data_IF_831868995019
#
_entry.id   IF_831868995019
#
_cell.length_a   1.000
_cell.length_b   1.000
_cell.length_c   1.000
_cell.angle_alpha   90.00
_cell.angle_beta   90.00
_cell.angle_gamma   90.00
#
_symmetry.space_group_name_H-M   'P 1'
#
loop_
_entity.id
_entity.type
_entity.pdbx_description
1 polymer ?
#
# COMPACT_ATOMS: atom_id res chain seq x y z
N UNK A 1 26.08 7.91 -13.70
CA UNK A 1 27.19 7.48 -12.77
C UNK A 1 26.76 6.82 -11.51
N UNK A 2 26.11 7.16 -10.72
CA UNK A 2 25.23 6.37 -9.61
C UNK A 2 24.87 5.10 -9.29
N UNK A 3 24.46 4.57 -10.88
CA UNK A 3 23.78 3.37 -10.61
C UNK A 3 25.02 2.26 -10.64
N UNK A 4 26.37 2.11 -11.31
CA UNK A 4 27.48 1.44 -11.21
C UNK A 4 28.16 1.62 -9.99
N UNK A 5 28.33 2.82 -9.28
CA UNK A 5 28.71 2.70 -7.78
C UNK A 5 28.02 2.05 -7.15
N UNK A 6 26.85 1.93 -7.00
CA UNK A 6 26.20 1.02 -5.78
C UNK A 6 26.05 -0.60 -6.55
N UNK A 7 26.61 -1.14 -7.83
CA UNK A 7 26.78 -2.32 -7.76
C UNK A 7 28.60 -2.32 -7.61
N UNK A 8 29.00 -1.83 -7.41
CA UNK A 8 30.90 -1.90 -6.77
C UNK A 8 30.58 -2.29 -5.28
N UNK A 9 29.78 -2.17 -4.57
CA UNK A 9 29.88 -1.42 -2.73
C UNK A 9 29.43 -2.79 -2.08
N UNK A 10 30.20 -3.22 -1.34
CA UNK A 10 30.23 -4.72 -0.70
C UNK A 10 29.10 -4.49 0.67
N UNK A 11 27.95 -5.43 0.46
CA UNK A 11 27.29 -5.66 1.41
C UNK A 11 27.19 -5.87 3.11
N UNK A 12 28.78 -5.44 3.25
CA UNK A 12 29.26 -5.63 5.25
C UNK A 12 29.74 -4.32 5.34
N UNK A 13 30.81 -3.75 4.35
CA UNK A 13 31.63 -2.65 5.05
C UNK A 13 30.73 -1.74 4.17
N UNK A 14 29.75 -1.54 3.23
CA UNK A 14 29.02 -0.48 2.90
C UNK A 14 30.25 0.47 1.95
N UNK A 15 31.29 0.40 2.17
CA UNK A 15 32.96 0.73 0.79
C UNK A 15 32.63 0.06 -0.66
N UNK A 16 33.62 0.46 -1.30
CA UNK A 16 33.76 -0.22 -2.51
C UNK A 16 34.38 -1.05 -1.98
N UNK A 17 34.19 -2.67 -3.04
CA UNK A 17 34.84 -3.87 -2.68
C UNK A 17 36.58 -2.97 -3.12
N UNK A 18 37.22 -4.04 -1.81
CA UNK A 18 38.62 -4.27 -1.89
C UNK A 18 38.98 -5.33 -1.75
N UNK A 19 39.72 -5.74 -2.51
CA UNK A 19 40.03 -7.50 -2.97
C UNK A 19 38.95 -8.07 -2.75
N UNK A 20 37.99 -8.03 -4.36
CA UNK A 20 36.38 -8.77 -4.37
C UNK A 20 36.90 -10.16 -4.32
N UNK A 21 36.29 -11.25 -3.47
CA UNK A 21 36.02 -12.89 -2.97
C UNK A 21 35.16 -12.84 -3.47
N UNK A 22 34.68 -13.92 -4.95
CA UNK A 22 33.64 -14.65 -5.03
C UNK A 22 32.94 -15.81 -4.49
N UNK A 23 31.58 -16.08 -3.90
CA UNK A 23 31.57 -17.00 -3.31
C UNK A 23 30.42 -17.88 -4.01
N UNK A 24 30.92 -18.98 -4.68
CA UNK A 24 30.36 -20.17 -5.67
C UNK A 24 29.77 -20.85 -4.51
N UNK A 25 28.50 -21.58 -5.24
CA UNK A 25 27.71 -20.89 -6.12
C UNK A 25 26.91 -19.85 -6.51
N UNK A 26 27.00 -19.41 -5.40
CA UNK A 26 25.64 -18.23 -5.11
C UNK A 26 26.56 -16.87 -5.99
N UNK A 27 27.42 -16.69 -6.02
CA UNK A 27 28.60 -15.63 -7.41
C UNK A 27 28.16 -14.11 -6.73
N UNK A 28 27.75 -14.07 -5.04
CA UNK A 28 28.18 -13.01 -4.39
C UNK A 28 29.31 -12.66 -4.27
N UNK A 29 29.76 -11.11 -4.59
CA UNK A 29 31.09 -10.50 -4.02
C UNK A 29 30.95 -10.00 -2.60
N UNK A 30 32.22 -9.99 -1.86
CA UNK A 30 32.35 -9.64 -0.74
C UNK A 30 33.90 -9.21 -0.92
N UNK A 31 33.99 -7.98 0.23
CA UNK A 31 35.92 -7.73 0.79
C UNK A 31 36.35 -9.06 0.70
N UNK A 32 37.29 -9.21 0.48
CA UNK A 32 38.49 -10.40 1.36
C UNK A 32 38.29 -10.36 3.08
N UNK A 33 38.15 -9.44 3.82
CA UNK A 33 38.52 -8.85 5.02
C UNK A 33 37.18 -8.83 5.79
N UNK A 34 36.00 -8.76 4.95
CA UNK A 34 34.97 -9.22 5.57
C UNK A 34 34.32 -10.46 5.12
N UNK A 35 34.55 -11.03 4.61
CA UNK A 35 34.34 -12.68 4.66
C UNK A 35 34.97 -13.22 5.36
N UNK A 36 36.78 -12.93 5.84
CA UNK A 36 37.35 -13.43 6.85
C UNK A 36 36.71 -13.06 8.26
N UNK A 37 36.02 -12.23 8.51
CA UNK A 37 35.66 -11.33 9.76
C UNK A 37 34.16 -12.16 10.37
N UNK A 38 33.34 -12.64 9.31
CA UNK A 38 32.21 -13.27 9.73
C UNK A 38 32.94 -14.76 9.65
N UNK A 39 33.97 -15.26 8.82
CA UNK A 39 33.92 -16.48 9.23
C UNK A 39 34.65 -16.73 10.58
N UNK A 40 35.30 -15.69 10.91
CA UNK A 40 35.97 -15.95 12.13
C UNK A 40 34.77 -15.73 13.61
N UNK A 41 33.96 -14.41 13.57
CA UNK A 41 32.91 -14.99 14.05
C UNK A 41 31.94 -15.60 13.67
N UNK A 42 31.54 -16.77 13.09
CA UNK A 42 30.72 -17.38 12.99
C UNK A 42 31.23 -19.09 13.42
N UNK A 43 33.07 -18.97 14.20
CA UNK A 43 33.45 -20.07 14.24
C UNK A 43 34.55 -20.02 15.46
N UNK A 44 34.46 -19.19 16.90
CA UNK A 44 34.45 -18.92 17.99
C UNK A 44 35.72 -19.86 18.35
N UNK A 45 35.20 -20.83 17.81
CA UNK A 45 36.29 -22.51 18.56
C UNK A 45 37.59 -22.75 17.94
N UNK A 46 37.95 -22.45 17.06
CA UNK A 46 39.09 -22.63 16.16
C UNK A 46 40.05 -21.74 16.54
N UNK A 47 41.28 -22.29 16.93
CA UNK A 47 42.44 -21.56 16.98
C UNK A 47 42.75 -21.21 15.80
N UNK A 48 44.00 -20.06 15.78
CA UNK A 48 44.33 -19.32 15.13
C UNK A 48 45.75 -19.46 14.84
N UNK A 49 46.27 -21.02 15.15
CA UNK A 49 48.07 -20.66 15.05
C UNK A 49 47.79 -22.13 15.36
N UNK A 50 48.55 -22.37 14.33
CA UNK A 50 49.49 -24.25 14.43
C UNK A 50 48.38 -25.31 14.73
N UNK A 51 48.18 -26.16 14.20
CA UNK A 51 47.50 -27.30 14.91
C UNK A 51 46.74 -28.33 13.80
N UNK A 52 47.62 -29.44 12.90
CA UNK A 52 46.75 -30.18 12.14
C UNK A 52 45.04 -30.26 12.36
N UNK A 53 44.26 -30.09 11.25
CA UNK A 53 42.96 -30.52 11.92
C UNK A 53 42.21 -30.08 10.34
N UNK A 54 41.87 -31.35 9.56
CA UNK A 54 41.93 -31.61 8.11
C UNK A 54 40.60 -31.38 7.89
N UNK A 55 39.28 -30.30 8.24
CA UNK A 55 37.81 -29.68 8.40
C UNK A 55 37.81 -28.28 7.65
N UNK A 56 37.50 -28.63 6.44
CA UNK A 56 37.09 -27.29 5.49
C UNK A 56 35.81 -27.07 6.51
N UNK A 57 36.55 -25.64 6.99
CA UNK A 57 35.00 -24.66 7.32
C UNK A 57 33.86 -24.79 6.77
N UNK A 58 32.86 -24.64 7.66
CA UNK A 58 31.29 -24.01 6.46
C UNK A 58 31.37 -21.95 6.64
N UNK A 59 31.36 -21.92 5.75
CA UNK A 59 30.96 -20.84 5.33
C UNK A 59 29.43 -20.11 4.72
N UNK A 60 28.67 -19.06 5.51
CA UNK A 60 27.55 -18.59 4.93
C UNK A 60 27.90 -17.61 4.20
N UNK A 61 27.27 -17.24 2.89
CA UNK A 61 26.73 -16.15 2.60
C UNK A 61 25.85 -15.35 3.14
N UNK A 62 26.44 -14.17 3.49
CA UNK A 62 25.49 -12.84 4.23
C UNK A 62 24.65 -12.31 3.28
N UNK A 63 24.62 -12.80 1.80
CA UNK A 63 24.05 -11.87 0.98
C UNK A 63 22.72 -13.30 0.75
N UNK A 64 22.77 -13.99 0.46
CA UNK A 64 21.67 -15.22 0.39
C UNK A 64 21.69 -16.52 0.75
N UNK A 65 22.34 -16.28 2.46
CA UNK A 65 22.45 -17.69 3.42
C UNK A 65 22.80 -19.08 2.79
N UNK A 66 23.82 -18.71 1.44
CA UNK A 66 23.76 -20.21 0.87
C UNK A 66 25.26 -20.34 1.70
N UNK A 67 25.15 -21.87 2.27
CA UNK A 67 26.37 -22.29 2.55
C UNK A 67 27.28 -23.29 1.59
N UNK A 68 28.47 -22.85 2.02
CA UNK A 68 29.62 -23.22 1.00
C UNK A 68 30.80 -23.99 2.25
N UNK A 69 31.14 -24.71 1.81
CA UNK A 69 32.15 -25.81 2.16
C UNK A 69 33.51 -25.22 1.63
N UNK A 70 34.25 -24.50 2.48
CA UNK A 70 35.46 -24.30 2.32
C UNK A 70 36.46 -24.93 2.27
N UNK A 71 37.83 -25.59 1.26
CA UNK A 71 38.91 -25.89 1.55
C UNK A 71 39.98 -25.84 2.77
N UNK A 72 40.84 -26.13 2.68
CA UNK A 72 42.12 -26.45 3.96
C UNK A 72 41.95 -24.54 3.92
N UNK A 73 42.18 -24.03 2.77
CA UNK A 73 42.83 -22.42 2.95
C UNK A 73 42.00 -21.56 3.67
N UNK A 74 40.54 -22.05 4.04
CA UNK A 74 39.19 -21.47 4.46
C UNK A 74 39.22 -20.25 3.81
N UNK A 75 38.63 -18.96 3.85
CA UNK A 75 38.45 -18.09 3.40
C UNK A 75 39.31 -17.19 2.41
N UNK A 76 40.69 -17.54 2.42
CA UNK A 76 42.13 -17.14 1.50
C UNK A 76 41.66 -18.03 0.08
N UNK A 77 40.90 -19.07 0.46
CA UNK A 77 40.75 -20.19 -0.77
C UNK A 77 39.88 -19.60 -1.30
N UNK A 78 38.98 -18.62 -0.88
CA UNK A 78 37.92 -17.88 -2.47
C UNK A 78 38.50 -17.33 -3.09
N UNK A 79 37.91 -17.33 -4.40
CA UNK A 79 38.74 -16.85 -6.00
C UNK A 79 38.15 -15.50 -5.80
N UNK A 80 39.68 -14.83 -6.53
CA UNK A 80 39.40 -13.46 -6.23
C UNK A 80 38.29 -12.75 -7.56
N UNK A 81 37.94 -12.12 -7.97
CA UNK A 81 36.88 -11.28 -8.92
C UNK A 81 37.86 -10.50 -9.71
N UNK A 82 38.93 -11.03 -10.61
CA UNK A 82 39.43 -9.73 -11.56
C UNK A 82 38.79 -9.06 -12.34
N UNK A 83 37.59 -8.91 -12.64
CA UNK A 83 36.65 -8.57 -13.45
C UNK A 83 36.41 -7.14 -12.69
N UNK A 84 35.92 -8.05 -11.58
CA UNK A 84 35.28 -6.76 -10.71
C UNK A 84 36.64 -5.50 -10.16
N UNK A 85 37.50 -6.40 -9.73
CA UNK A 85 39.09 -5.73 -9.32
C UNK A 85 39.08 -4.71 -10.72
N UNK A 86 39.11 -4.98 -11.85
CA UNK A 86 39.44 -4.26 -12.91
C UNK A 86 38.48 -3.10 -13.46
N UNK A 87 36.89 -3.45 -12.95
CA UNK A 87 36.22 -2.05 -12.87
C UNK A 87 36.08 -1.39 -11.83
N UNK A 88 36.57 -1.47 -10.88
CA UNK A 88 37.52 -0.18 -9.59
C UNK A 88 38.46 0.53 -10.07
N UNK A 89 39.23 -0.25 -10.73
CA UNK A 89 40.20 0.38 -11.05
C UNK A 89 40.15 1.49 -12.07
N UNK A 90 39.40 0.83 -12.92
CA UNK A 90 38.59 2.24 -13.99
C UNK A 90 38.20 2.90 -13.80
N UNK A 91 37.12 2.72 -12.39
CA UNK A 91 36.70 3.53 -12.00
C UNK A 91 37.22 4.56 -11.22
N UNK A 92 38.46 3.96 -10.49
CA UNK A 92 39.02 4.86 -9.56
C UNK A 92 39.93 6.11 -10.25
N UNK A 93 40.53 5.50 -11.44
CA UNK A 93 41.19 6.44 -12.38
C UNK A 93 40.07 7.71 -13.25
N UNK A 94 39.05 7.75 -12.71
CA UNK A 94 38.32 8.81 -13.18
C UNK A 94 38.38 10.63 -12.73
N UNK A 95 38.92 10.17 -11.55
CA UNK A 95 38.63 11.72 -11.01
C UNK A 95 40.24 12.86 -10.90
N UNK A 96 41.44 12.78 -11.52
CA UNK A 96 42.44 12.79 -11.48
C UNK A 96 43.52 12.39 -12.17
N UNK A 97 43.45 12.57 -14.02
CA UNK A 97 44.53 12.58 -14.91
C UNK A 97 44.11 13.73 -15.83
N UNK A 98 44.37 15.34 -15.75
CA UNK A 98 44.47 16.17 -16.43
C UNK A 98 46.07 16.05 -16.89
N UNK A 99 46.24 14.96 -18.22
CA UNK A 99 47.43 14.62 -19.16
C UNK A 99 46.83 14.68 -20.10
N UNK A 100 47.79 15.91 -21.19
CA UNK A 100 47.40 15.63 -22.26
C UNK A 100 47.61 14.59 -22.76
N UNK A 101 47.21 13.32 -23.16
CA UNK A 101 48.06 12.19 -24.43
C UNK A 101 48.53 12.72 -25.53
N UNK A 102 49.99 12.02 -25.58
CA UNK A 102 50.32 12.07 -26.52
C UNK A 102 49.57 11.77 -27.67
N UNK A 103 49.64 12.60 -28.98
CA UNK A 103 49.09 12.54 -30.37
C UNK A 103 49.05 11.40 -30.68
N UNK A 104 48.40 10.36 -30.59
CA UNK A 104 48.68 9.63 -31.76
C UNK A 104 48.29 10.61 -33.07
N UNK A 105 49.94 10.43 -33.80
CA UNK A 105 49.49 11.45 -34.89
C UNK A 105 48.57 9.74 -35.94
N UNK A 106 47.35 10.40 -36.62
CA UNK A 106 46.55 9.54 -37.23
C UNK A 106 47.42 8.92 -38.23
N UNK A 107 47.64 7.71 -38.30
CA UNK A 107 47.81 7.19 -39.86
C UNK A 107 46.61 7.63 -41.00
N UNK A 108 46.97 8.79 -41.92
CA UNK A 108 46.15 9.06 -42.93
C UNK A 108 45.98 8.00 -43.79
N UNK A 109 44.85 7.57 -43.82
CA UNK A 109 44.41 6.49 -44.95
C UNK A 109 45.06 6.46 -46.43
N UNK A 110 45.93 5.76 -47.17
CA UNK A 110 46.43 5.42 -48.38
C UNK A 110 45.56 4.89 -49.45
N UNK A 111 45.40 5.29 -50.69
CA UNK A 111 44.60 4.45 -51.69
C UNK A 111 44.43 3.23 -51.62
N UNK A 112 43.84 2.04 -51.78
CA UNK A 112 43.92 0.79 -52.00
C UNK A 112 44.34 0.19 -53.72
N UNK A 113 44.02 1.33 -54.58
CA UNK A 113 44.34 1.31 -55.83
C UNK A 113 45.75 1.91 -55.75
N UNK A 114 46.65 2.76 -55.39
CA UNK A 114 48.07 3.99 -55.31
C UNK A 114 48.38 3.80 -53.74
N UNK A 115 48.97 2.49 -53.60
CA UNK A 115 49.30 2.46 -52.03
C UNK A 115 50.70 3.24 -51.73
N UNK A 116 51.08 4.44 -52.47
CA UNK A 116 51.85 5.29 -52.40
C UNK A 116 51.12 6.41 -52.33
N UNK A 117 50.20 6.71 -52.23
CA UNK A 117 49.03 8.49 -52.74
C UNK A 117 47.89 8.39 -51.64
N UNK A 118 48.12 9.27 -50.50
CA UNK A 118 47.48 9.81 -49.56
C UNK A 118 46.02 10.06 -50.43
N UNK A 119 45.25 9.72 -49.48
CA UNK A 119 43.65 10.12 -49.54
C UNK A 119 43.31 11.75 -49.43
N UNK A 120 43.22 12.58 -50.05
CA UNK A 120 43.30 13.71 -50.06
C UNK A 120 41.95 14.59 -51.04
N UNK A 121 40.87 13.61 -51.49
CA UNK A 121 40.15 14.11 -52.57
C UNK A 121 38.87 13.32 -52.20
N UNK A 122 37.75 14.08 -52.11
CA UNK A 122 36.29 13.36 -52.49
C UNK A 122 35.71 13.62 -53.55
N UNK A 123 35.18 12.14 -53.96
CA UNK A 123 34.35 12.60 -55.52
C UNK A 123 33.01 12.54 -55.19
N UNK A 124 32.55 13.79 -55.86
CA UNK A 124 31.55 14.17 -55.25
C UNK A 124 30.23 13.28 -56.21
N UNK A 125 30.74 12.78 -57.16
CA UNK A 125 29.58 11.95 -58.13
C UNK A 125 29.35 10.31 -58.08
N UNK A 126 30.30 10.32 -56.76
CA UNK A 126 30.85 8.73 -56.34
C UNK A 126 30.48 8.74 -54.84
N UNK A 127 30.31 9.90 -54.20
CA UNK A 127 30.11 10.04 -52.68
C UNK A 127 31.33 9.29 -51.79
N UNK A 128 32.71 8.76 -52.44
CA UNK A 128 33.25 8.03 -51.91
C UNK A 128 34.98 9.24 -51.95
N UNK A 129 35.71 9.04 -50.84
CA UNK A 129 36.78 9.89 -50.70
C UNK A 129 38.51 9.26 -51.37
N UNK A 130 39.06 9.59 -52.64
CA UNK A 130 39.77 9.15 -53.19
C UNK A 130 41.18 9.79 -53.33
N UNK A 131 41.89 9.79 -54.21
CA UNK A 131 43.57 10.16 -54.34
C UNK A 131 43.73 11.04 -55.60
N UNK A 132 44.60 11.95 -55.95
CA UNK A 132 44.66 12.34 -56.70
C UNK A 132 45.24 11.39 -58.46
N UNK A 133 45.90 10.03 -57.51
CA UNK A 133 46.27 9.39 -58.79
C UNK A 133 44.36 8.68 -59.75
N UNK A 134 43.83 8.38 -58.78
CA UNK A 134 42.28 8.43 -59.12
C UNK A 134 41.68 9.02 -59.79
N UNK A 135 41.69 10.17 -59.63
CA UNK A 135 41.05 11.56 -60.34
C UNK A 135 41.81 11.84 -61.98
N UNK A 136 43.32 11.72 -61.71
CA UNK A 136 43.97 12.07 -63.14
C UNK A 136 44.18 11.38 -63.57
N UNK A 137 43.96 9.92 -63.70
CA UNK A 137 44.38 8.67 -64.93
C UNK A 137 43.33 7.39 -64.47
N UNK A 138 42.86 7.14 -63.12
CA UNK A 138 41.93 6.36 -62.85
C UNK A 138 40.31 6.35 -63.40
N UNK A 139 39.85 5.38 -62.54
CA UNK A 139 38.27 5.46 -62.19
C UNK A 139 37.28 6.58 -62.38
N UNK A 140 37.64 8.27 -61.53
CA UNK A 140 37.05 9.24 -61.45
C UNK A 140 37.72 10.42 -62.44
N UNK A 141 38.06 10.06 -63.54
CA UNK A 141 38.83 10.73 -64.55
C UNK A 141 37.74 12.19 -64.77
N UNK A 142 36.02 11.17 -65.03
CA UNK A 142 35.49 12.02 -65.21
C UNK A 142 34.26 12.74 -64.08
N UNK A 143 34.78 12.42 -63.19
CA UNK A 143 33.85 12.49 -61.77
C UNK A 143 33.99 14.27 -61.30
N UNK A 144 32.94 14.66 -60.94
CA UNK A 144 33.44 15.92 -60.01
C UNK A 144 33.90 15.85 -58.55
N UNK A 145 34.65 16.67 -58.51
CA UNK A 145 35.91 16.45 -56.76
C UNK A 145 35.68 17.23 -56.24
N UNK A 146 36.47 17.79 -55.00
CA UNK A 146 36.46 18.73 -53.75
C UNK A 146 37.79 18.46 -52.79
N UNK A 147 38.04 19.11 -52.81
CA UNK A 147 39.15 18.87 -51.44
C UNK A 147 38.61 18.43 -49.70
N UNK A 148 39.00 16.75 -49.44
CA UNK A 148 38.53 16.15 -48.95
C UNK A 148 38.10 16.96 -47.15
N UNK A 149 39.02 17.92 -47.30
CA UNK A 149 38.65 18.47 -46.16
C UNK A 149 37.57 20.19 -46.13
N UNK A 150 37.42 20.17 -47.09
CA UNK A 150 36.17 21.19 -47.47
C UNK A 150 34.78 20.34 -46.73
N UNK A 151 34.46 19.40 -47.80
CA UNK A 151 33.54 18.66 -47.46
C UNK A 151 33.27 18.02 -46.02
N UNK A 152 34.80 17.29 -45.29
CA UNK A 152 34.67 17.05 -43.81
C UNK A 152 34.23 18.09 -43.45
N UNK A 153 34.42 19.08 -43.59
CA UNK A 153 34.11 20.16 -42.38
C UNK A 153 32.64 20.47 -42.87
N UNK A 154 32.12 20.82 -43.87
CA UNK A 154 30.76 20.84 -44.51
C UNK A 154 30.15 19.50 -43.78
N UNK A 155 29.88 18.78 -44.09
CA UNK A 155 29.34 17.31 -43.29
C UNK A 155 29.68 17.11 -41.97
N UNK A 156 30.39 17.34 -41.29
CA UNK A 156 30.74 17.75 -40.13
C UNK A 156 29.98 19.08 -39.04
N UNK A 157 29.85 19.98 -40.01
CA UNK A 157 28.69 20.87 -39.73
C UNK A 157 27.59 20.36 -39.65
N UNK A 158 26.82 19.99 -40.86
CA UNK A 158 25.31 19.20 -41.00
C UNK A 158 25.06 18.49 -39.98
N UNK A 159 26.12 17.19 -39.73
CA UNK A 159 25.93 16.56 -39.01
C UNK A 159 25.74 17.15 -37.18
N UNK A 160 26.80 18.13 -36.89
CA UNK A 160 26.55 18.95 -35.38
C UNK A 160 25.21 19.60 -35.71
N UNK A 161 25.17 20.28 -36.62
CA UNK A 161 23.57 20.81 -36.61
C UNK A 161 22.25 20.39 -36.01
N UNK A 162 22.34 18.95 -37.38
CA UNK A 162 21.23 17.82 -37.01
C UNK A 162 21.25 17.10 -35.54
N UNK A 163 22.45 16.84 -35.36
CA UNK A 163 22.09 16.36 -33.44
C UNK A 163 22.08 17.57 -32.82
N UNK A 164 22.47 18.36 -33.09
CA UNK A 164 21.74 19.76 -32.20
C UNK A 164 20.55 20.43 -32.13
N UNK A 165 19.76 20.37 -33.44
CA UNK A 165 18.14 19.98 -33.78
C UNK A 165 17.57 18.76 -32.46
N UNK A 166 17.81 17.34 -32.86
CA UNK A 166 17.77 16.40 -31.96
C UNK A 166 17.79 16.42 -30.86
N UNK A 167 18.79 16.87 -30.21
CA UNK A 167 18.81 17.36 -28.90
C UNK A 167 17.65 18.11 -28.27
N UNK A 168 17.45 19.37 -28.81
CA UNK A 168 16.54 19.81 -28.61
C UNK A 168 15.01 19.57 -28.91
N UNK A 169 15.01 18.55 -29.84
CA UNK A 169 13.70 17.76 -29.68
C UNK A 169 13.05 17.12 -28.58
N UNK A 170 14.75 16.15 -28.22
CA UNK A 170 14.44 15.67 -27.35
C UNK A 170 14.49 15.93 -25.75
N UNK A 171 14.55 16.94 -26.08
CA UNK A 171 14.41 17.73 -24.52
C UNK A 171 12.97 18.18 -24.57
N UNK A 172 12.64 19.40 -25.46
CA UNK A 172 11.29 19.29 -25.71
C UNK A 172 9.80 18.09 -25.32
N UNK A 173 10.59 17.05 -25.78
CA UNK A 173 9.49 15.27 -25.97
C UNK A 173 9.93 15.11 -23.91
N UNK A 174 10.72 15.02 -23.88
CA UNK A 174 11.32 15.11 -22.24
C UNK A 174 10.28 16.04 -21.37
N UNK A 175 10.22 17.25 -21.75
CA UNK A 175 9.05 18.22 -21.35
C UNK A 175 7.85 18.13 -21.58
N UNK A 176 7.01 17.09 -22.61
CA UNK A 176 5.49 17.09 -22.71
C UNK A 176 5.28 15.73 -21.61
N UNK A 177 6.33 14.71 -21.40
CA UNK A 177 6.17 13.60 -20.72
C UNK A 177 6.36 14.11 -19.49
N UNK A 178 6.92 14.80 -18.98
CA UNK A 178 7.10 15.49 -17.48
C UNK A 178 5.89 15.98 -17.13
N UNK A 179 4.83 16.92 -18.26
CA UNK A 179 3.56 17.15 -18.06
C UNK A 179 2.75 16.33 -17.97
N UNK A 180 2.74 15.77 -18.83
CA UNK A 180 1.36 14.35 -18.36
C UNK A 180 1.81 13.25 -17.55
N UNK A 181 2.92 13.21 -17.07
CA UNK A 181 3.33 12.58 -15.59
C UNK A 181 2.33 13.23 -14.68
N UNK A 182 2.61 14.90 -14.51
CA UNK A 182 2.23 15.68 -13.68
C UNK A 182 0.30 15.42 -13.51
N UNK A 183 -0.31 15.64 -15.15
CA UNK A 183 -1.13 15.52 -15.02
C UNK A 183 -2.12 14.24 -14.54
N UNK A 184 -1.32 13.34 -14.88
CA UNK A 184 -1.69 12.08 -13.87
C UNK A 184 -1.48 11.95 -12.73
N UNK A 185 -0.46 12.69 -12.26
CA UNK A 185 -0.43 12.55 -10.51
C UNK A 185 -1.79 13.65 -9.88
N UNK A 186 -1.98 14.80 -10.96
CA UNK A 186 -3.32 15.68 -10.50
C UNK A 186 -4.47 14.88 -10.42
N UNK A 187 -4.95 13.76 -11.16
CA UNK A 187 -5.78 12.75 -11.91
C UNK A 187 -6.18 12.09 -10.53
N UNK A 188 -4.74 11.38 -10.15
CA UNK A 188 -4.65 10.55 -8.98
C UNK A 188 -5.45 11.66 -7.47
N UNK A 189 -4.41 12.45 -7.21
CA UNK A 189 -5.11 13.08 -6.39
C UNK A 189 -6.19 13.74 -6.02
N UNK A 190 -7.05 14.33 -7.01
CA UNK A 190 -8.23 15.01 -7.26
C UNK A 190 -9.00 13.43 -7.19
N UNK A 191 -8.87 12.12 -7.77
CA UNK A 191 -9.53 10.94 -7.59
C UNK A 191 -9.60 10.35 -6.00
N UNK A 192 -8.42 10.35 -5.71
CA UNK A 192 -8.28 10.01 -4.27
C UNK A 192 -9.45 11.26 -3.44
N UNK A 193 -9.78 12.54 -3.55
CA UNK A 193 -10.23 13.44 -3.09
C UNK A 193 -11.75 13.08 -3.16
N UNK A 194 -12.44 12.98 -4.50
CA UNK A 194 -13.84 12.56 -4.89
C UNK A 194 -13.92 11.38 -4.23
N UNK A 195 -13.26 9.90 -3.78
CA UNK A 195 -13.44 9.39 -3.23
C UNK A 195 -13.60 9.23 -2.07
N UNK A 196 -12.86 10.24 -1.07
CA UNK A 196 -12.92 10.50 0.12
C UNK A 196 -14.34 11.43 0.75
N UNK A 197 -14.61 12.52 -0.10
CA UNK A 197 -16.04 12.91 0.01
C UNK A 197 -17.15 11.97 -0.37
N UNK A 198 -16.92 11.09 -1.13
CA UNK A 198 -18.10 9.62 -1.70
C UNK A 198 -18.04 9.23 0.38
N UNK A 199 -17.25 8.58 0.52
CA UNK A 199 -17.22 7.95 1.93
C UNK A 199 -17.60 8.95 3.29
N UNK A 200 -17.22 9.78 3.21
CA UNK A 200 -17.96 10.94 4.19
C UNK A 200 -19.51 11.30 4.34
N UNK A 201 -19.73 11.47 3.06
CA UNK A 201 -21.34 11.57 2.80
C UNK A 201 -21.91 10.31 3.42
N UNK A 202 -21.29 9.29 2.77
CA UNK A 202 -21.99 8.02 3.53
C UNK A 202 -21.74 7.82 4.83
N UNK A 203 -20.78 8.26 5.55
CA UNK A 203 -20.48 8.05 7.44
C UNK A 203 -21.67 8.81 7.89
N UNK A 204 -21.68 10.00 7.27
CA UNK A 204 -22.62 10.58 7.73
C UNK A 204 -24.25 10.50 7.57
N UNK A 205 -24.58 9.73 6.66
CA UNK A 205 -25.81 8.95 6.43
C UNK A 205 -26.39 8.12 7.50
N UNK A 206 -24.95 7.11 7.36
CA UNK A 206 -24.73 6.26 8.93
C UNK A 206 -24.99 6.62 9.82
N UNK A 207 -23.93 7.46 10.54
CA UNK A 207 -24.58 8.21 11.54
C UNK A 207 -25.84 8.52 11.97
N UNK A 208 -26.87 9.14 11.12
CA UNK A 208 -28.06 9.42 11.23
C UNK A 208 -28.96 8.38 11.29
N UNK A 209 -28.78 7.57 10.50
CA UNK A 209 -29.55 6.04 10.47
C UNK A 209 -29.19 5.36 11.77
N UNK A 210 -28.13 5.40 12.48
CA UNK A 210 -27.47 4.93 13.86
C UNK A 210 -28.51 5.34 15.15
N UNK A 211 -28.36 7.17 15.01
CA UNK A 211 -29.22 7.72 15.73
C UNK A 211 -30.47 7.59 15.59
N UNK A 212 -31.06 7.35 14.92
CA UNK A 212 -32.84 7.52 14.46
C UNK A 212 -33.21 5.84 15.08
N UNK A 213 -32.53 4.69 14.96
CA UNK A 213 -32.38 3.20 15.47
C UNK A 213 -32.54 3.36 17.19
N UNK A 214 -31.58 4.31 17.65
CA UNK A 214 -30.85 4.52 19.06
C UNK A 214 -32.15 4.75 19.67
N UNK A 215 -32.72 5.88 19.27
CA UNK A 215 -34.13 6.64 19.46
C UNK A 215 -35.08 5.74 19.36
N UNK A 216 -35.56 4.84 18.27
CA UNK A 216 -36.61 4.40 18.43
C UNK A 216 -36.52 3.18 19.28
N UNK A 217 -35.16 2.66 19.37
CA UNK A 217 -34.97 1.47 20.28
C UNK A 217 -35.12 1.81 21.77
N UNK A 218 -34.93 3.62 22.30
CA UNK A 218 -34.74 3.72 23.79
C UNK A 218 -36.10 4.22 24.06
N UNK A 219 -37.11 4.62 22.90
CA UNK A 219 -38.47 4.97 23.30
C UNK A 219 -39.19 3.05 23.77
N UNK A 220 -38.92 1.96 23.12
CA UNK A 220 -39.20 0.60 23.09
C UNK A 220 -38.75 0.35 24.97
N UNK A 221 -37.43 0.68 24.96
CA UNK A 221 -36.60 0.23 26.05
C UNK A 221 -37.56 1.46 27.25
N UNK A 222 -37.73 2.65 26.91
CA UNK A 222 -38.49 3.38 28.19
C UNK A 222 -39.91 2.52 28.41
N UNK A 223 -40.71 2.61 27.76
CA UNK A 223 -42.09 1.86 27.81
C UNK A 223 -41.70 0.81 28.83
N UNK A 224 -41.24 0.25 28.30
CA UNK A 224 -40.96 -1.21 29.44
C UNK A 224 -40.24 -1.43 30.55
N UNK A 225 -39.72 0.07 30.68
CA UNK A 225 -39.26 0.05 32.17
C UNK A 225 -40.11 0.55 32.75
N UNK A 226 -41.08 1.46 32.54
CA UNK A 226 -42.04 2.10 32.95
C UNK A 226 -43.75 0.97 33.31
N UNK A 227 -43.41 0.02 32.61
CA UNK A 227 -44.59 -1.18 32.45
C UNK A 227 -44.20 -1.88 33.73
N UNK A 228 -42.42 -2.20 33.32
CA UNK A 228 -42.23 -3.05 34.71
C UNK A 228 -41.85 -2.35 36.24
N UNK A 229 -41.69 -1.33 35.73
CA UNK A 229 -41.74 -0.33 37.65
C UNK A 229 -43.14 -0.59 38.00
N UNK A 230 -44.31 0.38 36.79
CA UNK A 230 -45.81 -0.60 37.55
C UNK A 230 -46.11 -2.12 38.03
N UNK A 231 -45.71 -2.97 37.32
CA UNK A 231 -45.72 -4.62 37.45
C UNK A 231 -44.97 -5.12 39.12
N UNK A 232 -44.02 -4.39 39.18
CA UNK A 232 -42.80 -4.26 39.93
C UNK A 232 -43.58 -3.82 41.58
N UNK A 233 -43.90 -2.45 41.28
CA UNK A 233 -44.99 -1.73 42.45
C UNK A 233 -46.19 -2.33 42.44
N UNK A 234 -46.78 -2.90 41.81
CA UNK A 234 -48.65 -3.67 42.14
C UNK A 234 -47.66 -5.59 43.01
N UNK A 235 -46.75 -6.09 42.36
CA UNK A 235 -46.37 -7.15 43.23
C UNK A 235 -45.40 -7.06 44.17
N UNK A 236 -45.03 -5.55 44.90
CA UNK A 236 -44.63 -5.29 46.11
C UNK A 236 -46.06 -5.08 47.15
N UNK A 237 -46.83 -4.46 46.56
CA UNK A 237 -48.55 -4.07 47.40
C UNK A 237 -48.83 -5.63 48.29
N UNK A 238 -48.94 -6.71 47.28
CA UNK A 238 -49.51 -7.70 47.04
C UNK A 238 -48.06 -8.43 48.32
N UNK A 239 -46.87 -8.62 48.28
CA UNK A 239 -46.15 -9.21 49.32
C UNK A 239 -46.44 -8.40 50.64
N UNK A 240 -46.52 -7.08 50.23
CA UNK A 240 -46.73 -6.25 51.87
C UNK A 240 -47.50 -6.63 52.48
N UNK A 241 -48.79 -6.91 51.76
CA UNK A 241 -50.05 -7.64 52.27
C UNK A 241 -49.97 -8.86 52.66
N UNK A 242 -48.92 -9.84 52.19
CA UNK A 242 -48.83 -11.12 52.14
C UNK A 242 -48.15 -10.92 53.54
N UNK A 243 -47.57 -10.37 54.08
CA UNK A 243 -46.59 -10.40 55.32
C UNK A 243 -47.10 -9.80 55.94
N UNK A 244 -47.92 -8.87 56.06
CA UNK A 244 -49.19 -8.02 56.89
C UNK A 244 -50.05 -9.45 57.59
N UNK A 245 -50.82 -10.27 56.64
CA UNK A 245 -51.45 -11.14 56.87
C UNK A 245 -50.86 -12.32 57.78
N UNK A 246 -49.38 -12.59 57.42
CA UNK A 246 -48.93 -13.99 57.90
C UNK A 246 -48.51 -13.29 59.60
N UNK A 247 -48.21 -12.52 59.40
CA UNK A 247 -48.08 -11.65 61.48
C UNK A 247 -49.54 -11.95 61.79
N UNK A 248 -50.16 -11.65 61.17
CA UNK A 248 -51.72 -11.63 62.32
C UNK A 248 -51.88 -12.87 62.06
N UNK A 249 -51.53 -13.77 61.07
CA UNK A 249 -51.87 -15.27 61.43
C UNK A 249 -51.02 -15.35 62.57
N UNK A 250 -50.14 -15.49 62.81
CA UNK A 250 -49.19 -15.42 63.66
C UNK A 250 -49.65 -15.27 64.70
N UNK A 251 -49.72 -13.97 65.01
CA UNK A 251 -49.94 -13.11 66.08
C UNK A 251 -51.65 -14.00 66.84
N UNK A 252 -52.83 -14.51 66.01
CA UNK A 252 -53.69 -15.29 66.08
C UNK A 252 -53.44 -16.52 66.84
N UNK A 253 -52.80 -17.19 66.30
CA UNK A 253 -52.36 -18.76 66.68
C UNK A 253 -50.97 -18.19 68.11
N UNK A 254 -50.70 -17.28 68.19
CA UNK A 254 -50.15 -17.32 69.69
C UNK A 254 -51.27 -16.87 70.82
N UNK A 255 -52.36 -15.71 70.10
CA UNK A 255 -53.21 -15.79 71.72
C UNK A 255 -54.13 -16.69 71.54
N UNK A 256 -54.49 -17.73 70.73
CA UNK A 256 -55.20 -18.95 70.73
C UNK A 256 -54.28 -20.04 71.59
N UNK A 257 -52.60 -19.71 72.07
CA UNK A 257 -52.04 -20.69 72.73
C UNK A 257 -51.93 -20.23 73.87
N UNK A 258 -52.87 -19.35 74.51
CA UNK A 258 -52.95 -18.71 75.88
C UNK A 258 -53.71 -19.29 76.62
N UNK A 259 -53.09 -20.00 78.01
CA UNK A 259 -53.85 -20.70 78.54
C UNK A 259 -54.91 -19.86 80.09
N UNK A 260 -54.62 -18.58 80.25
CA UNK A 260 -54.97 -17.95 80.82
C UNK A 260 -56.75 -17.34 80.44
N UNK A 261 -57.63 -17.44 80.76
CA UNK A 261 -58.99 -16.92 80.05
C UNK A 261 -59.14 -15.55 79.93
N UNK A 262 -58.64 -15.21 80.87
CA UNK A 262 -58.82 -13.50 81.20
C UNK A 262 -58.18 -12.71 80.61
N UNK A 263 -56.79 -13.68 80.05
CA UNK A 263 -55.54 -12.63 79.58
C UNK A 263 -55.62 -12.93 78.20
N UNK A 264 -56.43 -14.25 77.72
CA UNK A 264 -57.37 -14.16 76.47
C UNK A 264 -58.00 -13.08 76.13
N UNK A 265 -58.87 -12.51 76.87
CA UNK A 265 -60.41 -12.14 76.57
C UNK A 265 -59.32 -10.50 76.56
N UNK A 266 -58.44 -9.98 77.73
CA UNK A 266 -57.93 -9.28 77.39
C UNK A 266 -57.16 -8.53 76.23
N UNK A 267 -56.32 -9.95 75.86
CA UNK A 267 -55.83 -9.41 74.78
C UNK A 267 -55.96 -9.18 73.39
N UNK A 268 -57.56 -10.12 73.34
CA UNK A 268 -58.09 -10.11 71.79
C UNK A 268 -58.98 -8.76 72.14
N UNK A 269 -59.49 -7.73 73.43
CA UNK A 269 -60.37 -7.08 72.87
C UNK A 269 -59.12 -5.43 73.57
N UNK A 270 -57.95 -5.54 73.68
CA UNK A 270 -57.47 -4.46 74.37
C UNK A 270 -56.11 -3.97 73.10
N UNK A 271 -55.94 -4.75 72.00
CA UNK A 271 -55.47 -4.63 70.88
C UNK A 271 -56.45 -3.52 69.76
N UNK A 272 -55.02 -2.69 69.54
CA UNK A 272 -56.30 -1.73 68.44
C UNK A 272 -57.15 -2.21 67.37
N UNK A 273 -58.24 -2.29 67.83
CA UNK A 273 -59.36 -2.48 66.95
C UNK A 273 -59.37 -3.99 67.50
N UNK A 274 -60.97 -4.60 67.60
CA UNK A 274 -60.77 -6.11 68.49
C UNK A 274 -59.58 -6.73 67.26
N UNK A 275 -59.15 -7.97 67.46
CA UNK A 275 -58.27 -9.11 67.00
C UNK A 275 -59.07 -9.64 65.59
N UNK A 276 -60.71 -9.89 66.09
CA UNK A 276 -61.31 -10.34 65.01
C UNK A 276 -61.44 -9.40 63.69
N UNK A 277 -61.62 -7.83 63.95
CA UNK A 277 -62.07 -7.31 63.41
C UNK A 277 -61.33 -7.12 62.22
N UNK A 278 -59.63 -7.10 63.08
CA UNK A 278 -58.57 -6.80 62.28
C UNK A 278 -58.09 -8.09 61.26
N UNK A 279 -58.80 -9.31 61.73
CA UNK A 279 -58.49 -10.47 60.47
C UNK A 279 -59.71 -10.74 59.80
N UNK A 280 -60.96 -9.94 59.65
CA UNK A 280 -61.79 -9.54 58.77
C UNK A 280 -61.49 -8.63 57.88
N UNK A 281 -60.91 -7.50 58.43
CA UNK A 281 -60.44 -6.57 57.23
C UNK A 281 -58.94 -7.11 56.55
N UNK A 282 -58.21 -7.56 57.36
CA UNK A 282 -56.90 -7.79 56.62
C UNK A 282 -56.84 -9.38 55.76
N UNK A 283 -58.36 -10.18 55.54
CA UNK A 283 -58.54 -11.11 54.73
C UNK A 283 -59.44 -10.68 53.55
N UNK A 284 -59.94 -9.49 53.47
CA UNK A 284 -60.20 -8.86 52.57
C UNK A 284 -59.25 -8.17 51.35
N UNK A 285 -59.21 -8.89 50.28
CA UNK A 285 -58.53 -9.09 49.09
C UNK A 285 -59.07 -7.98 47.81
N UNK A 286 -60.25 -7.49 48.37
CA UNK A 286 -60.97 -6.85 47.42
C UNK A 286 -60.91 -5.25 46.67
N UNK A 287 -59.81 -5.06 48.24
CA UNK A 287 -58.43 -3.52 48.01
C UNK A 287 -57.30 -3.62 47.03
N UNK A 288 -56.95 -4.74 46.57
CA UNK A 288 -55.87 -5.03 45.83
C UNK A 288 -55.92 -4.76 44.22
N UNK A 289 -55.38 -3.57 43.84
CA UNK A 289 -55.33 -3.55 42.40
C UNK A 289 -55.04 -4.56 41.88
N UNK A 290 -55.84 -4.36 40.21
CA UNK A 290 -55.34 -5.67 39.20
C UNK A 290 -54.74 -5.14 38.24
N UNK A 291 -53.77 -5.79 37.54
CA UNK A 291 -52.87 -5.49 36.03
C UNK A 291 -53.79 -4.44 35.29
N UNK A 292 -53.02 -3.34 34.74
CA UNK A 292 -54.38 -2.42 34.12
C UNK A 292 -53.86 -3.20 33.05
N UNK A 293 -55.05 -2.90 31.98
CA UNK A 293 -55.07 -3.58 30.65
C UNK A 293 -54.14 -2.69 29.67
N UNK A 294 -53.30 -3.59 28.88
CA UNK A 294 -52.05 -2.72 28.35
C UNK A 294 -50.79 -2.74 28.73
N UNK A 295 -50.52 -3.45 30.02
CA UNK A 295 -49.40 -3.63 30.23
C UNK A 295 -49.03 -4.56 29.97
N UNK A 296 -49.68 -5.65 29.22
CA UNK A 296 -49.18 -6.74 29.37
C UNK A 296 -48.61 -7.10 27.70
N UNK A 297 -48.79 -5.70 27.14
CA UNK A 297 -48.26 -6.42 25.45
C UNK A 297 -47.20 -4.60 24.87
N UNK A 298 -46.40 -5.42 24.23
CA UNK A 298 -45.68 -4.24 23.34
C UNK A 298 -45.86 -4.08 22.30
N UNK A 299 -47.16 -4.51 21.80
CA UNK A 299 -46.87 -5.33 19.83
C UNK A 299 -47.90 -3.95 18.77
N UNK A 300 -47.87 -3.00 19.73
CA UNK A 300 -48.27 -1.60 19.05
C UNK A 300 -47.00 -0.94 18.33
N UNK A 301 -45.85 -1.23 18.36
CA UNK A 301 -44.33 -0.73 17.75
C UNK A 301 -44.51 -2.06 16.04
N UNK A 302 -44.69 -1.20 15.32
CA UNK A 302 -44.49 -1.54 14.32
C UNK A 302 -43.61 -0.68 13.42
N UNK A 303 -43.19 -1.29 12.60
CA UNK A 303 -41.68 -0.96 11.54
C UNK A 303 -41.70 -1.01 10.22
N UNK A 304 -41.87 0.04 9.11
CA UNK A 304 -41.78 -0.37 8.01
C UNK A 304 -41.01 0.86 6.78
N UNK A 305 -39.90 0.00 6.84
CA UNK A 305 -39.23 1.24 6.16
C UNK A 305 -38.39 1.48 4.08
N UNK A 306 -39.80 1.00 3.55
CA UNK A 306 -39.81 0.89 2.33
C UNK A 306 -39.65 1.63 1.41
N UNK A 307 -40.21 3.37 1.97
CA UNK A 307 -39.94 4.47 1.34
C UNK A 307 -38.24 4.87 1.97
N UNK A 308 -37.77 4.52 2.55
CA UNK A 308 -36.87 5.34 2.76
C UNK A 308 -35.40 4.33 2.05
N UNK A 309 -36.02 3.05 2.35
CA UNK A 309 -35.17 1.75 1.35
C UNK A 309 -35.01 1.70 -0.02
N UNK A 310 -36.59 2.55 -0.56
CA UNK A 310 -36.41 3.21 -1.71
C UNK A 310 -35.52 4.27 -2.04
N UNK A 311 -35.72 5.32 -0.99
CA UNK A 311 -34.48 6.76 -1.01
C UNK A 311 -33.09 6.13 -1.19
N UNK A 312 -32.20 5.45 -0.34
CA UNK A 312 -31.49 4.66 -0.01
C UNK A 312 -30.86 3.90 -1.71
N UNK A 313 -31.47 3.52 -2.12
CA UNK A 313 -31.10 2.65 -3.39
C UNK A 313 -31.37 3.82 -4.21
N UNK A 314 -31.70 4.82 -4.50
CA UNK A 314 -31.60 6.10 -5.65
C UNK A 314 -30.60 6.82 -5.40
N UNK A 315 -29.88 7.07 -4.04
CA UNK A 315 -28.71 7.68 -4.46
C UNK A 315 -27.46 7.31 -5.48
N UNK A 316 -26.94 8.57 -6.10
CA UNK A 316 -26.19 8.40 -7.37
C UNK A 316 -25.16 10.02 -7.21
N UNK A 317 -24.40 10.05 -8.12
CA UNK A 317 -23.34 11.20 -8.41
C UNK A 317 -24.73 12.38 -8.43
N UNK A 318 -25.11 13.41 -8.14
CA UNK A 318 -25.32 14.47 -8.95
C UNK A 318 -24.84 15.43 -10.50
N UNK A 319 -25.18 14.83 -11.19
CA UNK A 319 -25.18 15.38 -12.71
C UNK A 319 -24.84 16.56 -12.44
N UNK A 320 -23.65 17.82 -12.29
CA UNK A 320 -23.69 18.70 -12.76
C UNK A 320 -23.75 18.84 -14.70
N UNK A 321 -25.60 19.64 -14.78
CA UNK A 321 -25.61 19.97 -15.94
C UNK A 321 -24.78 21.27 -16.22
N UNK A 322 -23.31 21.03 -16.67
CA UNK A 322 -21.82 21.92 -16.68
C UNK A 322 -22.73 22.88 -18.19
N UNK A 323 -23.67 23.63 -17.94
CA UNK A 323 -23.76 24.67 -19.18
C UNK A 323 -21.67 25.12 -19.26
N UNK A 324 -21.79 24.73 -20.61
CA UNK A 324 -20.57 25.56 -21.44
C UNK A 324 -20.44 26.80 -21.44
N UNK A 325 -20.14 27.29 -20.83
CA UNK A 325 -20.00 28.93 -21.12
C UNK A 325 -18.99 28.83 -22.32
N UNK A 326 -19.95 28.87 -23.89
CA UNK A 326 -19.25 28.92 -25.47
C UNK A 326 -18.90 31.06 -24.75
N UNK A 327 -17.57 30.84 -23.98
CA UNK A 327 -17.20 32.74 -24.35
C UNK A 327 -16.75 32.54 -26.23
N UNK A 328 -17.20 33.17 -27.21
CA UNK A 328 -17.33 33.54 -28.24
C UNK A 328 -16.23 34.41 -28.53
N UNK A 329 -14.80 34.29 -28.69
CA UNK A 329 -13.67 35.52 -28.98
C UNK A 329 -12.85 35.34 -30.24
N UNK A 330 -13.44 35.32 -31.51
CA UNK A 330 -13.08 35.93 -32.25
C UNK A 330 -12.23 35.67 -33.52
N UNK A 331 -12.51 35.12 -34.84
CA UNK A 331 -11.66 34.85 -35.91
C UNK A 331 -11.25 35.64 -36.61
N UNK A 332 -10.23 35.28 -36.95
CA UNK A 332 -9.72 35.63 -38.19
C UNK A 332 -8.17 34.81 -38.33
N UNK A 333 -8.81 33.94 -39.57
CA UNK A 333 -8.18 34.28 -41.10
C UNK A 333 -6.68 34.23 -40.48
N UNK A 334 -5.96 33.36 -41.84
CA UNK A 334 -5.83 32.48 -43.14
C UNK A 334 -5.80 31.06 -43.17
N UNK A 335 -6.44 30.19 -43.46
CA UNK A 335 -5.58 29.91 -45.08
C UNK A 335 -4.34 29.05 -45.21
N UNK A 336 -4.22 27.69 -45.43
CA UNK A 336 -4.85 26.72 -46.35
C UNK A 336 -4.47 25.08 -46.09
N UNK A 337 -5.38 24.38 -45.88
CA UNK A 337 -5.64 23.44 -47.38
C UNK A 337 -4.43 22.02 -47.05
N UNK A 338 -4.10 20.89 -46.83
CA UNK A 338 -4.46 20.06 -47.65
C UNK A 338 -4.63 18.75 -46.57
N UNK A 339 -5.47 17.86 -47.39
CA UNK A 339 -6.09 16.47 -47.28
C UNK A 339 -5.33 15.60 -47.15
N UNK A 340 -5.47 14.38 -46.09
CA UNK A 340 -5.52 12.88 -45.93
C UNK A 340 -6.20 12.04 -44.85
N UNK A 341 -6.84 11.27 -45.76
CA UNK A 341 -7.43 10.59 -44.71
C UNK A 341 -6.02 9.24 -44.51
N UNK A 342 -6.49 8.89 -43.32
CA UNK A 342 -5.29 6.99 -43.02
C UNK A 342 -6.45 6.79 -41.89
N UNK A 343 -6.78 5.43 -42.57
CA UNK A 343 -7.57 4.58 -41.62
C UNK A 343 -6.74 3.66 -40.84
N UNK A 344 -7.23 2.68 -39.69
CA UNK A 344 -6.44 1.54 -39.29
C UNK A 344 -5.93 1.61 -38.24
N UNK A 345 -6.61 0.95 -36.58
CA UNK A 345 -6.89 -0.30 -36.73
C UNK A 345 -5.63 -0.31 -35.56
N UNK A 346 -6.08 -0.76 -34.13
CA UNK A 346 -7.23 -2.05 -33.86
C UNK A 346 -6.10 -2.83 -32.72
N UNK A 347 -6.68 -3.26 -31.87
CA UNK A 347 -5.51 -4.37 -30.98
C UNK A 347 -6.11 -4.00 -29.27
N UNK A 348 -6.90 -4.76 -29.02
CA UNK A 348 -7.31 -5.16 -27.59
C UNK A 348 -6.19 -6.13 -27.10
N UNK A 349 -5.75 -5.80 -25.72
CA UNK A 349 -4.95 -6.58 -24.83
C UNK A 349 -5.36 -5.43 -23.11
N UNK A 350 -5.70 -6.09 -22.37
CA UNK A 350 -6.12 -7.83 -21.75
C UNK A 350 -6.82 -8.13 -20.30
N UNK A 351 -7.48 -8.29 -19.88
CA UNK A 351 -8.40 -8.28 -18.87
C UNK A 351 -7.26 -9.04 -17.32
N UNK A 352 -6.97 -8.47 -16.59
CA UNK A 352 -6.46 -9.19 -15.46
C UNK A 352 -8.01 -9.39 -13.81
N UNK A 353 -8.01 -10.27 -13.55
CA UNK A 353 -8.76 -10.98 -12.71
C UNK A 353 -9.63 -10.27 -11.05
N UNK A 354 -10.45 -10.08 -11.39
CA UNK A 354 -10.56 -9.20 -9.10
C UNK A 354 -10.41 -9.92 -8.11
N UNK A 355 -9.37 -9.50 -7.65
CA UNK A 355 -9.00 -9.54 -6.35
C UNK A 355 -10.40 -10.10 -5.36
N UNK A 356 -10.38 -10.75 -4.49
CA UNK A 356 -11.48 -11.78 -3.60
C UNK A 356 -10.96 -10.93 -2.63
N UNK A 357 -11.86 -10.54 -1.98
CA UNK A 357 -11.67 -10.22 -0.44
C UNK A 357 -11.55 -11.10 0.78
N UNK A 358 -10.15 -11.08 1.29
CA UNK A 358 -10.00 -11.77 2.69
C UNK A 358 -10.80 -12.13 3.87
N UNK A 359 -11.25 -13.68 3.77
CA UNK A 359 -12.08 -13.24 5.16
C UNK A 359 -11.79 -12.89 6.53
N UNK A 360 -12.50 -12.37 7.59
CA UNK A 360 -12.31 -12.04 8.98
C UNK A 360 -11.87 -13.15 9.79
N UNK A 361 -10.77 -13.34 10.46
CA UNK A 361 -10.99 -14.18 11.55
C UNK A 361 -11.91 -13.92 13.01
N UNK A 362 -12.37 -14.82 12.83
CA UNK A 362 -13.37 -15.25 13.90
C UNK A 362 -12.74 -15.58 15.22
N UNK A 363 -12.79 -15.29 16.50
CA UNK A 363 -12.28 -15.82 17.86
C UNK A 363 -12.74 -16.97 18.40
N UNK A 364 -11.70 -17.57 18.56
CA UNK A 364 -11.70 -19.13 19.40
C UNK A 364 -12.07 -19.31 20.66
N UNK A 365 -12.90 -19.61 21.03
CA UNK A 365 -13.80 -20.59 21.97
C UNK A 365 -13.28 -21.38 22.60
N UNK A 366 -12.82 -21.09 23.89
CA UNK A 366 -11.65 -22.27 24.60
C UNK A 366 -12.81 -23.09 25.06
N UNK A 367 -12.76 -24.38 24.66
CA UNK A 367 -13.97 -25.72 25.49
C UNK A 367 -12.57 -26.03 26.42
N UNK A 368 -12.73 -26.09 27.32
CA UNK A 368 -11.92 -26.92 28.69
C UNK A 368 -12.58 -28.13 28.84
N UNK A 369 -11.95 -29.45 28.03
CA UNK A 369 -12.21 -30.61 28.14
C UNK A 369 -11.68 -31.06 29.64
N UNK A 370 -11.71 -31.44 30.79
CA UNK A 370 -11.90 -32.32 31.90
C UNK A 370 -10.91 -33.59 31.24
N UNK A 371 -9.50 -34.29 31.97
CA UNK A 371 -9.16 -35.23 32.22
C UNK A 371 -8.69 -35.10 33.40
#
# INVERSE_FOLDING_TARGET
MDYLEKQLICPICLEIFTKPVVILPCQHNLCRKCANDIFQASNPYLPTRGGTVTSGGRFRCPSCRHEVVLDRHGVYGLQRNLLVENIIDMYKQEPSSSRPAPERKADQPLCEVHQDEKINIYCLTCAVPTCSMCKVFGSHKDCEVAPIKSVYQLQKTELTDGIAMMVGNNNRIQGIISQLEETCRAIEVNSRKQKSQVCEKFDHLYTILEERKQEMSGRVTAEKEEKFGYIRGLKRKYEDHLECMTKIVESGIQTMQEPEMAVFLQVNKSSPGRFCTRIGEASNTSQLEKVECGYENMDHYTVNFKKEGKALNAIDFVRDEVEEQEDGGVVGAEGEGYTGQATLGGAMVGGGPPFQPTPVPQPLIEQNALS
#
